data_IF_411173367089
#
_entry.id   IF_411173367089
#
_cell.length_a   1.000
_cell.length_b   1.000
_cell.length_c   1.000
_cell.angle_alpha   90.00
_cell.angle_beta   90.00
_cell.angle_gamma   90.00
#
_symmetry.space_group_name_H-M   'P 1'
#
loop_
_entity.id
_entity.type
_entity.pdbx_description
1 polymer ?
#
# COMPACT_ATOMS: atom_id res chain seq x y z
N UNK A 1 -4.18 -0.45 14.96
CA UNK A 1 -2.55 -0.83 15.88
C UNK A 1 -2.76 0.45 17.03
N UNK A 2 -1.72 0.06 18.30
CA UNK A 2 -1.47 0.82 19.07
C UNK A 2 0.16 1.46 18.18
N UNK A 3 0.18 2.88 18.91
CA UNK A 3 1.36 3.28 18.09
C UNK A 3 2.65 2.64 18.88
N UNK A 4 3.57 2.40 18.62
CA UNK A 4 4.96 1.65 19.63
C UNK A 4 4.83 -0.48 18.95
N UNK A 5 3.77 -0.68 18.35
CA UNK A 5 3.68 -1.96 18.45
C UNK A 5 4.14 -2.79 16.41
N UNK A 6 4.58 -3.91 16.36
CA UNK A 6 5.12 -4.43 14.96
C UNK A 6 4.23 -5.09 14.54
N UNK A 7 3.45 -4.59 13.82
CA UNK A 7 1.79 -4.91 13.46
C UNK A 7 2.26 -5.43 12.18
N UNK A 8 2.65 -6.59 10.98
CA UNK A 8 2.91 -7.02 10.04
C UNK A 8 1.10 -7.23 9.33
N UNK A 9 1.20 -7.12 8.04
CA UNK A 9 -0.23 -7.45 7.51
C UNK A 9 0.77 -8.27 5.91
N UNK A 10 -0.50 -9.63 6.11
CA UNK A 10 0.45 -10.31 4.48
C UNK A 10 -1.00 -10.50 3.91
N UNK A 11 -0.60 -10.77 2.16
CA UNK A 11 -0.93 -11.41 1.16
C UNK A 11 -0.25 -12.57 0.51
N UNK A 12 -1.33 -13.32 0.29
CA UNK A 12 -1.03 -14.90 -0.49
C UNK A 12 -1.59 -14.63 -1.27
N UNK A 13 -0.79 -14.57 -2.93
CA UNK A 13 -1.57 -14.44 -4.06
C UNK A 13 -1.71 -15.91 -4.61
N UNK A 14 -3.46 -16.25 -5.09
CA UNK A 14 -3.33 -17.48 -5.95
C UNK A 14 -3.62 -17.16 -6.97
N UNK A 15 -3.55 -16.62 -7.98
CA UNK A 15 -2.59 -16.41 -9.11
C UNK A 15 -1.42 -15.02 -9.29
N UNK A 16 -0.49 -15.90 -10.31
CA UNK A 16 0.56 -15.03 -10.53
C UNK A 16 0.35 -13.30 -10.97
N UNK A 17 1.11 -12.95 -10.64
CA UNK A 17 0.79 -11.22 -10.19
C UNK A 17 2.22 -10.66 -11.27
N UNK A 18 1.66 -10.41 -12.32
CA UNK A 18 2.97 -9.63 -13.38
C UNK A 18 2.92 -8.34 -13.13
N UNK A 19 3.34 -7.69 -14.04
CA UNK A 19 3.75 -5.75 -13.91
C UNK A 19 2.68 -5.04 -13.97
N UNK A 20 1.81 -6.08 -15.19
CA UNK A 20 0.46 -5.29 -15.72
C UNK A 20 -0.55 -5.42 -14.91
N UNK A 21 -0.81 -6.43 -14.06
CA UNK A 21 -1.88 -6.87 -13.63
C UNK A 21 -2.36 -5.89 -12.21
N UNK A 22 -1.24 -5.06 -11.86
CA UNK A 22 -1.35 -3.84 -11.36
C UNK A 22 -1.75 -4.13 -9.50
N UNK A 23 -1.41 -5.74 -9.12
CA UNK A 23 -1.18 -5.89 -7.67
C UNK A 23 -0.46 -5.11 -6.53
N UNK A 24 0.62 -5.49 -5.92
CA UNK A 24 0.76 -5.56 -4.61
C UNK A 24 1.54 -3.75 -4.80
N UNK A 25 1.30 -2.43 -4.26
CA UNK A 25 2.41 -1.72 -4.26
C UNK A 25 2.70 -1.34 -3.58
N UNK A 26 4.08 -0.64 -2.93
CA UNK A 26 4.93 -0.11 -1.85
C UNK A 26 5.48 0.97 -2.23
N UNK A 27 5.94 1.94 -1.48
CA UNK A 27 6.54 2.81 -1.27
C UNK A 27 7.73 2.15 0.04
N UNK A 28 9.30 1.96 -0.27
CA UNK A 28 10.40 1.05 0.60
C UNK A 28 10.51 1.79 1.44
N UNK A 29 10.58 1.33 2.76
CA UNK A 29 11.39 2.37 3.53
C UNK A 29 10.24 3.07 4.46
N UNK A 30 8.87 3.53 4.39
CA UNK A 30 7.92 4.34 4.52
C UNK A 30 7.77 4.28 5.74
N UNK A 31 7.69 2.92 6.58
CA UNK A 31 7.73 2.83 7.82
C UNK A 31 8.10 3.40 8.52
N UNK A 32 9.57 4.19 8.49
CA UNK A 32 10.58 4.78 9.08
C UNK A 32 10.03 6.03 8.90
N UNK A 33 9.43 6.76 8.19
CA UNK A 33 8.70 8.06 7.90
C UNK A 33 7.36 8.40 8.52
N UNK A 34 6.38 7.31 8.28
CA UNK A 34 4.96 7.43 8.68
C UNK A 34 5.02 8.12 9.80
N UNK A 35 5.54 8.56 10.70
CA UNK A 35 5.22 9.70 12.28
C UNK A 35 5.63 10.70 11.55
N UNK A 36 6.69 11.27 10.73
CA UNK A 36 7.00 12.83 10.39
C UNK A 36 5.92 13.00 9.29
N UNK A 37 5.91 12.08 8.62
CA UNK A 37 5.07 12.44 7.09
C UNK A 37 3.58 13.05 7.34
N UNK A 38 2.73 12.15 8.30
CA UNK A 38 1.80 12.22 9.16
C UNK A 38 1.39 13.39 9.68
N UNK A 39 2.84 14.00 10.21
CA UNK A 39 2.76 15.67 11.03
C UNK A 39 2.87 16.52 10.05
N UNK A 40 3.42 16.47 8.95
CA UNK A 40 3.69 17.09 7.96
C UNK A 40 2.29 17.69 7.02
N UNK A 41 1.30 16.78 6.81
CA UNK A 41 0.47 16.23 6.00
C UNK A 41 -0.82 16.13 6.75
N UNK A 42 -0.72 16.98 7.96
CA UNK A 42 -1.72 17.07 8.46
C UNK A 42 -3.34 17.06 8.75
N UNK A 43 -3.18 18.02 7.74
CA UNK A 43 -4.00 19.22 6.32
C UNK A 43 -4.75 18.21 5.55
N UNK A 44 -4.40 17.06 5.38
CA UNK A 44 -5.38 15.73 4.58
C UNK A 44 -6.32 15.10 5.51
N UNK A 45 -6.18 15.38 6.98
CA UNK A 45 -6.89 14.86 7.46
C UNK A 45 -8.65 15.50 7.31
N UNK A 46 -8.56 16.80 6.44
CA UNK A 46 -9.60 18.28 6.08
C UNK A 46 -10.08 17.11 5.14
N UNK A 47 -9.39 16.42 4.03
CA UNK A 47 -10.01 15.99 3.00
C UNK A 47 -10.40 14.16 3.36
N UNK A 48 -9.99 13.52 4.26
CA UNK A 48 -9.69 12.60 4.00
C UNK A 48 -10.52 11.83 5.63
N UNK A 49 -10.82 12.99 6.39
CA UNK A 49 -11.37 12.18 8.35
C UNK A 49 -10.30 12.16 9.38
N UNK A 50 -10.92 12.15 10.12
CA UNK A 50 -10.25 11.29 11.43
C UNK A 50 -10.17 9.89 12.20
N UNK A 51 -11.01 9.09 11.49
CA UNK A 51 -11.62 8.25 12.18
C UNK A 51 -12.01 7.17 11.28
N UNK A 52 -10.92 6.93 10.30
CA UNK A 52 -11.27 6.32 8.96
C UNK A 52 -10.31 4.94 8.78
N UNK A 53 -10.61 3.37 9.73
CA UNK A 53 -9.78 2.55 9.56
C UNK A 53 -9.24 2.35 8.20
N UNK A 54 -9.54 2.87 7.15
CA UNK A 54 -8.73 2.90 6.04
C UNK A 54 -8.66 3.94 5.56
N UNK A 55 -7.55 4.77 4.58
CA UNK A 55 -7.76 5.83 3.61
C UNK A 55 -7.08 5.87 2.73
N UNK A 56 -8.16 5.95 1.57
CA UNK A 56 -7.43 5.76 0.14
C UNK A 56 -6.70 7.44 -0.23
N UNK A 57 -5.66 7.65 0.07
CA UNK A 57 -4.96 8.96 -0.72
C UNK A 57 -4.69 9.18 -1.77
N UNK A 58 -5.89 10.37 -2.65
CA UNK A 58 -5.53 10.34 -3.94
C UNK A 58 -3.74 10.92 -4.59
N UNK A 59 -3.69 10.43 -5.95
CA UNK A 59 -2.36 10.74 -6.10
C UNK A 59 -1.79 12.29 -6.31
N UNK A 60 -3.32 13.13 -6.43
CA UNK A 60 -3.37 14.53 -6.76
C UNK A 60 -2.41 14.90 -5.35
N UNK A 61 -2.66 14.16 -4.28
CA UNK A 61 -2.23 15.07 -2.49
C UNK A 61 -0.49 14.54 -2.31
N UNK A 62 -0.50 13.43 -3.11
CA UNK A 62 0.85 12.55 -3.06
C UNK A 62 1.63 12.04 -4.05
N UNK A 63 1.95 12.69 -5.20
CA UNK A 63 3.01 12.16 -6.30
C UNK A 63 3.98 11.95 -6.08
N UNK A 64 4.58 12.68 -4.95
CA UNK A 64 6.20 11.81 -5.20
C UNK A 64 6.13 10.57 -4.50
N UNK A 65 4.98 10.26 -3.31
CA UNK A 65 4.86 8.97 -3.09
C UNK A 65 4.58 7.65 -3.97
N UNK A 66 3.35 8.24 -5.10
CA UNK A 66 3.03 7.67 -6.27
C UNK A 66 4.10 7.32 -7.20
N UNK A 67 5.25 8.15 -7.05
CA UNK A 67 6.59 8.06 -8.05
C UNK A 67 7.27 7.35 -7.33
N UNK A 68 7.37 6.87 -6.13
CA UNK A 68 8.35 6.64 -5.54
C UNK A 68 8.15 4.81 -5.13
N UNK A 69 6.64 4.60 -5.05
CA UNK A 69 6.39 3.23 -5.27
C UNK A 69 6.73 2.62 -6.15
N UNK A 70 7.08 0.89 -5.42
CA UNK A 70 7.56 -0.10 -6.80
C UNK A 70 6.55 -1.04 -6.67
N UNK A 71 6.21 -1.56 -7.65
CA UNK A 71 5.77 -3.11 -7.79
C UNK A 71 6.38 -4.11 -7.10
N UNK A 72 5.49 -5.03 -6.87
CA UNK A 72 5.53 -6.63 -6.26
C UNK A 72 4.94 -7.20 -7.13
N UNK A 73 5.59 -8.11 -7.94
CA UNK A 73 5.13 -9.09 -8.45
C UNK A 73 5.66 -10.40 -8.10
N UNK A 74 4.59 -11.14 -8.25
CA UNK A 74 4.78 -12.57 -7.41
C UNK A 74 3.96 -13.76 -8.52
N UNK A 75 4.56 -15.12 -8.21
CA UNK A 75 4.16 -15.93 -8.52
C UNK A 75 2.93 -16.79 -7.57
N UNK A 76 1.62 -17.17 -8.28
CA UNK A 76 1.07 -18.28 -7.32
C UNK A 76 1.41 -18.90 -6.66
N UNK A 77 0.50 -18.86 -4.95
CA UNK A 77 0.90 -19.61 -3.82
C UNK A 77 2.29 -18.72 -3.19
N UNK A 78 2.90 -17.51 -3.73
CA UNK A 78 3.88 -16.07 -3.10
C UNK A 78 3.26 -15.93 -1.76
N UNK A 79 3.74 -15.67 -0.57
CA UNK A 79 3.21 -14.92 0.45
C UNK A 79 4.30 -13.49 0.16
N UNK A 80 3.70 -12.36 0.51
CA UNK A 80 4.16 -10.81 0.78
C UNK A 80 3.99 -10.58 1.98
N UNK A 81 5.08 -10.52 2.89
CA UNK A 81 4.63 -9.41 4.50
C UNK A 81 4.90 -8.24 4.45
N UNK A 82 4.20 -7.27 5.17
CA UNK A 82 4.91 -5.99 5.50
C UNK A 82 4.43 -5.10 6.20
N UNK A 83 4.88 -4.24 7.22
CA UNK A 83 5.02 -3.43 7.89
C UNK A 83 3.66 -2.33 7.35
N UNK A 84 2.49 -2.45 8.42
CA UNK A 84 1.42 -2.15 7.87
C UNK A 84 1.89 -0.22 8.12
N UNK A 85 2.65 0.03 8.61
CA UNK A 85 2.92 1.42 8.51
C UNK A 85 3.05 1.74 7.60
N UNK A 86 3.72 0.81 6.43
CA UNK A 86 4.81 1.29 4.82
C UNK A 86 3.37 1.83 4.32
N UNK A 87 3.51 2.99 3.14
CA UNK A 87 2.18 3.17 2.48
C UNK A 87 2.40 2.42 1.37
N UNK A 88 0.84 1.75 1.15
CA UNK A 88 0.63 0.83 0.23
C UNK A 88 -0.08 0.49 -0.56
N UNK A 89 -0.60 0.23 -1.29
CA UNK A 89 -1.91 -0.17 -2.00
C UNK A 89 -2.07 -1.09 -3.13
N UNK A 90 -2.62 -0.87 -4.49
CA UNK A 90 -2.93 -1.41 -5.90
C UNK A 90 -2.73 -0.33 -6.75
N UNK A 91 -2.63 -1.25 -8.35
CA UNK A 91 -3.37 0.04 -9.22
C UNK A 91 -3.90 -0.51 -9.92
N UNK A 92 -4.58 -0.12 -11.23
CA UNK A 92 -5.92 -0.59 -12.00
C UNK A 92 -4.88 -1.70 -12.66
N UNK A 93 -5.61 -2.91 -12.84
CA UNK A 93 -5.25 -4.07 -13.74
C UNK A 93 -5.55 -3.65 -15.31
N UNK A 94 -4.58 -4.03 -15.87
CA UNK A 94 -4.06 -3.38 -17.32
C UNK A 94 -4.34 -4.89 -18.11
N UNK A 95 -4.17 -6.03 -17.33
CA UNK A 95 -4.14 -7.28 -17.85
C UNK A 95 -6.01 -7.92 -18.38
N UNK A 96 -5.84 -8.96 -18.99
CA UNK A 96 -6.90 -10.06 -19.11
C UNK A 96 -7.38 -10.89 -17.97
N UNK A 97 -6.40 -10.89 -17.16
CA UNK A 97 -6.00 -12.06 -15.89
C UNK A 97 -6.93 -11.30 -14.46
N UNK A 98 -7.59 -11.47 -13.99
CA UNK A 98 -8.18 -11.06 -12.49
C UNK A 98 -7.59 -11.93 -11.86
N UNK A 99 -7.31 -10.89 -10.48
CA UNK A 99 -6.62 -11.13 -9.39
C UNK A 99 -6.91 -11.38 -8.14
N UNK A 100 -6.45 -12.38 -7.54
CA UNK A 100 -6.52 -13.46 -6.81
C UNK A 100 -5.81 -13.20 -5.93
N UNK A 101 -6.11 -12.57 -4.10
CA UNK A 101 -5.47 -12.96 -3.12
C UNK A 101 -6.07 -12.58 -1.84
N UNK A 102 -5.45 -13.79 -0.58
CA UNK A 102 -6.34 -13.29 0.76
C UNK A 102 -5.46 -12.99 1.53
N UNK A 103 -5.73 -11.87 2.14
CA UNK A 103 -5.36 -11.21 2.87
C UNK A 103 -5.64 -11.64 4.58
#
# INVERSE_FOLDING_TARGET
AKIGELHVQGLVNLADNREEDGGFWLVPGFHKYLTQWADDHRDLSHCYGHYNQFIMIGRQHIPDLYGAACHISSRAGSAILWDQRTMHGSRANQSQCPRYAQF
#
